data_IF_007452039793
#
_entry.id   IF_007452039793
#
_cell.length_a   1.000
_cell.length_b   1.000
_cell.length_c   1.000
_cell.angle_alpha   90.00
_cell.angle_beta   90.00
_cell.angle_gamma   90.00
#
_symmetry.space_group_name_H-M   'P 1'
#
loop_
_entity.id
_entity.type
_entity.pdbx_description
1 polymer ?
#
# COMPACT_ATOMS: atom_id res chain seq x y z
N UNK A 1 21.94 19.20 -4.27
CA UNK A 1 21.20 19.27 -2.85
C UNK A 1 19.97 18.35 -3.03
N UNK A 2 19.65 16.96 -2.97
CA UNK A 2 18.33 16.69 -3.32
C UNK A 2 18.15 16.19 -2.05
N UNK A 3 16.87 16.23 -1.47
CA UNK A 3 16.30 15.96 0.07
C UNK A 3 16.20 14.84 -0.47
N UNK A 4 17.15 13.69 0.29
CA UNK A 4 16.57 12.53 1.40
C UNK A 4 15.81 12.21 2.16
N UNK A 5 14.75 13.37 2.34
CA UNK A 5 14.14 13.27 2.94
C UNK A 5 13.51 11.44 3.59
N UNK A 6 14.25 10.92 3.97
CA UNK A 6 14.48 9.63 4.62
C UNK A 6 12.61 9.11 4.91
N UNK A 7 11.97 8.73 4.18
CA UNK A 7 10.90 8.33 4.18
C UNK A 7 10.65 7.53 5.96
N UNK A 8 9.96 8.50 6.94
CA UNK A 8 10.00 8.03 7.88
C UNK A 8 7.89 7.11 8.08
N UNK A 9 8.95 5.80 7.58
CA UNK A 9 8.06 4.17 7.98
C UNK A 9 7.77 4.65 9.74
N UNK A 10 6.62 5.28 10.02
CA UNK A 10 6.39 4.49 11.84
C UNK A 10 6.03 2.78 11.11
N UNK A 11 6.49 2.81 12.18
CA UNK A 11 6.12 1.28 12.42
C UNK A 11 4.48 0.74 12.49
N UNK A 12 4.14 -0.15 11.48
CA UNK A 12 2.83 -0.70 11.61
C UNK A 12 2.32 -1.67 12.97
N UNK A 13 1.59 -0.55 13.81
CA UNK A 13 1.30 -1.31 15.27
C UNK A 13 -0.20 -1.41 15.36
N UNK A 14 -0.20 -2.66 16.18
CA UNK A 14 -1.93 -3.17 16.55
C UNK A 14 -1.38 -3.75 18.05
N UNK A 15 -2.03 -2.94 18.78
CA UNK A 15 -2.31 -2.99 20.00
C UNK A 15 -3.37 -4.34 20.07
N UNK A 16 -2.91 -5.26 20.94
CA UNK A 16 -4.03 -6.77 21.21
C UNK A 16 -5.25 -6.42 22.20
N UNK A 17 -6.05 -6.36 22.34
CA UNK A 17 -7.26 -6.68 23.27
C UNK A 17 -7.32 -7.30 23.61
N UNK A 18 -9.02 -7.33 24.57
CA UNK A 18 -9.64 -8.44 25.08
C UNK A 18 -10.33 -9.61 24.08
N UNK A 19 -10.18 -9.06 22.71
CA UNK A 19 -10.32 -9.91 21.52
C UNK A 19 -9.84 -11.11 20.73
N UNK A 20 -8.33 -11.13 21.71
CA UNK A 20 -7.31 -12.63 21.08
C UNK A 20 -6.84 -11.90 20.15
N UNK A 21 -5.97 -12.72 20.12
CA UNK A 21 -4.32 -12.75 19.13
C UNK A 21 -4.51 -12.43 17.79
N UNK A 22 -5.18 -13.51 17.37
CA UNK A 22 -5.80 -13.69 15.76
C UNK A 22 -6.37 -12.58 15.25
N UNK A 23 -7.33 -11.88 15.81
CA UNK A 23 -8.01 -10.72 15.64
C UNK A 23 -6.92 -9.70 15.49
N UNK A 24 -6.25 -9.42 16.28
CA UNK A 24 -5.04 -8.74 16.08
C UNK A 24 -4.50 -8.88 14.90
N UNK A 25 -3.77 -10.06 14.86
CA UNK A 25 -2.93 -10.45 13.79
C UNK A 25 -3.67 -10.71 12.00
N UNK A 26 -4.89 -10.57 11.92
CA UNK A 26 -5.70 -9.91 10.75
C UNK A 26 -5.94 -8.90 10.97
N UNK A 27 -6.05 -7.77 11.44
CA UNK A 27 -5.99 -6.69 11.69
C UNK A 27 -4.88 -6.23 11.16
N UNK A 28 -3.73 -6.56 11.43
CA UNK A 28 -2.16 -5.73 11.11
C UNK A 28 -2.19 -6.18 9.84
N UNK A 29 -2.25 -7.46 9.31
CA UNK A 29 -2.79 -7.75 7.66
C UNK A 29 -3.35 -7.13 6.61
N UNK A 30 -4.32 -6.89 7.31
CA UNK A 30 -5.42 -5.55 6.93
C UNK A 30 -4.52 -3.89 6.67
N UNK A 31 -4.03 -3.67 7.60
CA UNK A 31 -3.22 -2.16 7.85
C UNK A 31 -1.82 -2.49 7.00
N UNK A 32 -1.45 -3.28 7.00
CA UNK A 32 -0.25 -3.32 5.85
C UNK A 32 -0.34 -3.44 4.69
N UNK A 33 -1.45 -3.97 4.42
CA UNK A 33 -2.45 -3.90 3.12
C UNK A 33 -2.60 -2.65 2.66
N UNK A 34 -3.46 -2.09 3.53
CA UNK A 34 -4.13 -0.70 3.17
C UNK A 34 -2.93 0.48 3.21
N UNK A 35 -1.72 0.61 3.79
CA UNK A 35 -0.90 1.33 3.22
C UNK A 35 0.10 0.79 2.56
N UNK A 36 -0.41 -0.23 1.43
CA UNK A 36 0.52 -0.77 0.63
C UNK A 36 2.26 -1.45 0.69
N UNK A 37 2.56 -1.76 2.26
CA UNK A 37 4.24 -1.75 2.26
C UNK A 37 4.22 -3.07 1.09
N UNK A 38 3.21 -4.11 1.52
CA UNK A 38 3.44 -5.30 1.07
C UNK A 38 4.22 -4.91 -0.91
N UNK A 39 3.33 -3.96 -1.47
CA UNK A 39 3.50 -3.77 -3.25
C UNK A 39 4.42 -3.00 -3.21
N UNK A 40 4.67 -1.79 -2.26
CA UNK A 40 6.36 -0.97 -2.37
C UNK A 40 7.29 -1.89 -1.88
N UNK A 41 7.55 -3.06 -1.17
CA UNK A 41 8.61 -4.37 -1.15
C UNK A 41 8.31 -4.86 -2.64
N UNK A 42 7.64 -4.93 -3.13
CA UNK A 42 7.50 -6.37 -4.49
C UNK A 42 7.88 -5.54 -5.53
N UNK A 43 7.55 -4.04 -5.76
CA UNK A 43 7.90 -3.11 -7.15
C UNK A 43 9.65 -2.57 -6.47
N UNK A 44 10.47 -2.96 -5.40
CA UNK A 44 11.22 -2.29 -5.05
C UNK A 44 12.17 -3.91 -5.24
N UNK A 45 12.06 -4.56 -5.19
CA UNK A 45 12.74 -5.87 -5.27
C UNK A 45 13.78 -6.22 -6.64
N UNK A 46 13.47 -5.26 -7.68
CA UNK A 46 13.91 -5.68 -8.78
C UNK A 46 14.06 -3.99 -9.51
N UNK A 47 15.63 -3.88 -9.78
CA UNK A 47 15.70 -2.09 -10.71
C UNK A 47 14.64 -2.47 -12.35
N UNK A 48 13.67 -1.08 -12.22
CA UNK A 48 13.11 -1.07 -12.90
C UNK A 48 13.34 0.47 -13.32
N UNK A 49 13.64 0.45 -14.76
CA UNK A 49 13.87 1.61 -16.08
C UNK A 49 12.43 2.95 -15.79
N UNK A 50 13.43 3.63 -15.31
CA UNK A 50 12.00 5.27 -15.10
C UNK A 50 10.95 4.47 -16.15
N UNK A 51 11.22 4.35 -17.52
CA UNK A 51 10.24 4.74 -18.28
C UNK A 51 9.23 3.62 -17.80
N UNK A 52 9.62 2.51 -17.76
CA UNK A 52 8.65 1.34 -16.87
C UNK A 52 7.62 1.65 -15.68
N UNK A 53 8.97 1.94 -14.94
CA UNK A 53 8.06 2.83 -13.79
C UNK A 53 6.68 3.41 -13.86
N UNK A 54 7.35 4.49 -14.49
CA UNK A 54 6.15 5.55 -15.66
C UNK A 54 5.02 4.79 -15.71
N UNK A 55 5.51 4.39 -16.67
CA UNK A 55 3.95 3.23 -17.58
C UNK A 55 3.40 2.84 -16.13
N UNK A 56 4.00 1.73 -15.56
CA UNK A 56 3.15 0.61 -14.67
C UNK A 56 1.82 1.75 -13.49
N UNK A 57 2.67 2.69 -12.99
CA UNK A 57 1.88 4.15 -12.15
C UNK A 57 0.80 4.39 -13.02
N UNK A 58 1.21 4.64 -13.97
CA UNK A 58 -0.15 5.15 -14.55
C UNK A 58 -1.15 4.41 -15.17
N UNK A 59 -0.78 2.89 -15.45
CA UNK A 59 -2.02 1.78 -15.89
C UNK A 59 -2.11 1.68 -14.62
N UNK A 60 -1.83 1.76 -13.44
CA UNK A 60 -2.35 1.54 -12.05
C UNK A 60 -3.42 2.10 -11.59
N UNK A 61 -3.16 3.41 -11.83
CA UNK A 61 -3.86 4.75 -11.31
C UNK A 61 -5.11 4.89 -12.26
N UNK A 62 -5.21 4.78 -13.56
CA UNK A 62 -6.20 4.26 -14.50
C UNK A 62 -7.02 3.12 -13.83
N UNK A 63 -6.48 1.77 -13.46
CA UNK A 63 -7.27 0.61 -12.90
C UNK A 63 -7.91 1.14 -12.01
N UNK A 64 -6.80 1.61 -10.89
CA UNK A 64 -7.72 2.32 -9.78
C UNK A 64 -9.20 3.20 -9.36
N UNK A 65 -8.97 4.45 -10.89
CA UNK A 65 -10.16 5.06 -11.79
C UNK A 65 -11.33 4.34 -12.02
N UNK A 66 -10.84 3.57 -12.62
CA UNK A 66 -12.37 2.60 -13.42
C UNK A 66 -12.52 1.54 -11.99
N UNK A 67 -12.18 1.17 -11.26
CA UNK A 67 -12.36 0.49 -10.01
C UNK A 67 -13.66 1.40 -9.41
N UNK A 68 -13.26 2.72 -9.02
CA UNK A 68 -13.86 3.67 -8.21
C UNK A 68 -14.78 4.08 -9.30
N UNK A 69 -15.24 4.31 -10.62
CA UNK A 69 -16.16 4.99 -10.96
C UNK A 69 -17.22 3.34 -11.24
N UNK A 70 -16.60 2.34 -11.28
CA UNK A 70 -17.61 1.26 -10.87
C UNK A 70 -18.31 0.64 -10.14
N UNK A 71 -17.65 1.07 -8.50
CA UNK A 71 -18.66 1.36 -7.03
C UNK A 71 -19.13 2.00 -6.99
N UNK A 72 -19.99 3.02 -7.53
CA UNK A 72 -20.82 4.27 -6.97
C UNK A 72 -20.96 3.31 -5.45
N UNK A 73 -20.66 4.85 -4.73
CA UNK A 73 -20.60 4.82 -3.11
C UNK A 73 -22.39 4.15 -3.21
N UNK A 74 -22.23 2.66 -2.61
CA UNK A 74 -23.12 2.22 -1.92
C UNK A 74 -23.95 3.39 -0.99
N UNK A 75 -25.11 3.74 -1.63
CA UNK A 75 -26.22 4.47 -0.61
C UNK A 75 -26.71 3.55 0.01
#
# INVERSE_FOLDING_TARGET
MTNVEAIQCKPVEVQVGDRGVERAVKHLKRKMAAEGILRELKRRRHYMKPSVRRRKKAAEASRRRRKRVRQPDSM
#
